data_IF_914877905338
#
_entry.id   IF_914877905338
#
_cell.length_a   1.000
_cell.length_b   1.000
_cell.length_c   1.000
_cell.angle_alpha   90.00
_cell.angle_beta   90.00
_cell.angle_gamma   90.00
#
_symmetry.space_group_name_H-M   'P 1'
#
loop_
_entity.id
_entity.type
_entity.pdbx_description
1 polymer ?
#
# COMPACT_ATOMS: atom_id res chain seq x y z
N UNK A 1 17.03 -11.57 2.96
CA UNK A 1 15.37 -11.99 3.54
C UNK A 1 15.67 -13.53 4.45
N UNK A 2 14.98 -13.78 5.40
CA UNK A 2 15.22 -15.11 6.29
C UNK A 2 13.72 -15.42 6.26
N UNK A 3 13.44 -16.50 6.38
CA UNK A 3 12.03 -17.71 6.53
C UNK A 3 11.76 -17.83 8.08
N UNK A 4 12.85 -17.79 9.15
CA UNK A 4 12.17 -18.36 10.30
C UNK A 4 12.73 -16.89 11.24
N UNK A 5 12.02 -17.18 12.75
CA UNK A 5 11.72 -15.80 13.61
C UNK A 5 13.44 -15.52 14.42
N UNK A 6 14.23 -16.13 13.66
CA UNK A 6 15.65 -16.25 14.61
C UNK A 6 16.84 -16.11 13.44
N UNK A 7 17.07 -15.40 13.22
CA UNK A 7 18.39 -14.89 12.31
C UNK A 7 19.91 -15.97 12.54
N UNK A 8 20.20 -16.07 11.72
CA UNK A 8 21.30 -17.00 11.84
C UNK A 8 22.46 -16.18 12.76
N UNK A 9 23.16 -17.06 13.24
CA UNK A 9 24.58 -16.29 13.89
C UNK A 9 25.42 -15.61 12.65
N UNK A 10 25.56 -14.28 13.41
CA UNK A 10 26.51 -13.01 12.57
C UNK A 10 25.46 -12.68 11.94
N UNK A 11 24.16 -12.53 11.95
CA UNK A 11 23.44 -11.71 11.42
C UNK A 11 22.34 -10.93 12.66
N UNK A 12 22.07 -9.60 12.01
CA UNK A 12 21.14 -8.80 12.49
C UNK A 12 19.74 -8.86 12.09
N UNK A 13 18.70 -8.59 12.33
CA UNK A 13 17.19 -8.13 12.08
C UNK A 13 17.65 -6.62 11.79
N UNK A 14 16.92 -6.29 10.89
CA UNK A 14 16.81 -4.73 10.02
C UNK A 14 15.66 -4.79 10.65
N UNK A 15 15.52 -4.08 12.34
CA UNK A 15 14.35 -3.85 13.40
C UNK A 15 14.82 -2.48 14.34
N UNK A 16 15.30 -1.72 13.70
CA UNK A 16 15.99 -0.69 14.58
C UNK A 16 16.78 -0.40 15.40
N UNK A 17 16.94 -1.93 16.16
CA UNK A 17 17.79 -2.26 16.76
C UNK A 17 19.16 -1.54 16.94
N UNK A 18 19.83 -1.10 18.10
CA UNK A 18 21.21 -0.57 18.32
C UNK A 18 22.05 -1.80 18.63
N UNK A 19 23.53 -1.73 17.62
CA UNK A 19 24.69 -2.22 17.73
C UNK A 19 25.86 -1.61 18.49
N UNK A 20 26.84 -2.61 18.77
CA UNK A 20 28.49 -2.26 19.12
C UNK A 20 29.07 -1.86 18.22
N UNK A 21 29.12 -0.74 17.90
CA UNK A 21 30.27 -0.22 16.47
C UNK A 21 31.86 -1.19 16.94
N UNK A 22 32.42 -0.78 18.17
CA UNK A 22 33.55 -1.32 18.01
C UNK A 22 33.44 -3.24 17.91
N UNK A 23 32.55 -3.63 18.23
CA UNK A 23 32.31 -5.24 17.91
C UNK A 23 31.85 -5.86 16.37
N UNK A 24 31.02 -4.28 15.73
CA UNK A 24 30.63 -4.97 13.86
C UNK A 24 31.48 -3.55 13.15
N UNK A 25 32.37 -3.48 12.63
CA UNK A 25 33.35 -2.42 12.25
C UNK A 25 32.91 -2.07 11.15
N UNK A 26 32.55 -3.58 10.26
CA UNK A 26 32.24 -2.92 8.73
C UNK A 26 30.78 -2.29 8.80
N UNK A 27 29.70 -2.92 10.00
CA UNK A 27 28.44 -2.34 10.38
C UNK A 27 29.00 -0.80 10.36
N UNK A 28 29.49 -0.79 11.62
CA UNK A 28 29.60 0.56 11.67
C UNK A 28 30.29 1.47 10.41
N UNK A 29 30.81 1.14 9.57
CA UNK A 29 30.96 2.01 8.14
C UNK A 29 30.07 2.17 7.52
N UNK A 30 28.67 1.35 7.51
CA UNK A 30 27.61 1.24 6.87
C UNK A 30 26.35 2.13 7.58
N UNK A 31 26.53 1.96 8.74
CA UNK A 31 25.46 3.15 9.90
C UNK A 31 25.81 3.26 10.81
N UNK A 32 27.00 4.77 10.74
CA UNK A 32 27.71 5.02 11.69
C UNK A 32 26.94 5.64 13.15
N UNK A 33 25.16 5.53 13.00
CA UNK A 33 24.40 5.92 13.97
C UNK A 33 24.91 4.69 15.28
N UNK A 34 25.54 3.63 14.85
CA UNK A 34 25.38 2.02 15.39
C UNK A 34 23.90 1.85 15.74
N UNK A 35 23.37 2.00 15.12
CA UNK A 35 21.64 1.46 14.75
C UNK A 35 21.03 1.06 13.15
N UNK A 36 20.55 -0.27 13.37
CA UNK A 36 20.33 -0.45 11.65
C UNK A 36 18.85 -0.24 11.53
N UNK A 37 18.78 0.09 10.03
CA UNK A 37 17.24 0.65 9.89
C UNK A 37 15.94 -0.18 10.23
N UNK A 38 14.96 0.03 10.33
CA UNK A 38 13.54 -0.79 10.61
C UNK A 38 12.88 -1.07 9.08
N UNK A 39 12.62 -2.31 8.99
CA UNK A 39 12.07 -2.37 7.61
C UNK A 39 10.89 -3.08 8.04
N UNK A 40 10.23 -3.55 9.08
CA UNK A 40 9.32 -4.69 9.81
C UNK A 40 7.82 -3.92 9.13
N UNK A 41 7.21 -4.76 8.90
CA UNK A 41 6.15 -3.46 8.13
C UNK A 41 6.44 -3.05 6.81
N UNK A 42 7.36 -2.63 6.10
CA UNK A 42 7.56 -2.08 5.38
C UNK A 42 7.92 -3.31 3.80
N UNK A 43 7.14 -2.62 2.59
CA UNK A 43 8.14 -3.22 1.29
C UNK A 43 9.20 -2.75 0.91
N UNK A 44 10.62 -3.22 0.82
CA UNK A 44 11.37 -2.64 0.18
C UNK A 44 10.91 -2.97 -1.38
N UNK A 45 11.19 -1.36 -2.07
CA UNK A 45 11.73 -0.86 -3.35
C UNK A 45 12.94 -1.06 -3.70
N UNK A 46 13.31 -1.63 -4.67
CA UNK A 46 14.93 -0.87 -5.28
C UNK A 46 14.92 0.68 -5.34
N UNK A 47 16.21 0.90 -4.53
CA UNK A 47 16.29 2.59 -5.59
C UNK A 47 16.75 2.66 -6.97
N UNK A 48 15.96 3.76 -7.22
CA UNK A 48 16.22 4.17 -9.03
C UNK A 48 17.51 4.49 -9.29
N UNK A 49 18.34 5.14 -8.40
CA UNK A 49 19.62 5.48 -8.83
C UNK A 49 19.69 5.98 -10.67
N UNK A 50 19.31 7.10 -10.54
CA UNK A 50 18.75 7.62 -12.15
C UNK A 50 18.12 6.61 -12.94
N UNK A 51 17.58 5.54 -12.79
CA UNK A 51 17.07 4.79 -13.81
C UNK A 51 15.87 5.29 -14.95
N UNK A 52 15.10 6.33 -13.73
CA UNK A 52 14.25 7.10 -14.31
C UNK A 52 12.70 5.87 -14.44
N UNK A 53 13.04 5.26 -13.51
CA UNK A 53 11.67 3.75 -13.75
C UNK A 53 10.93 4.66 -12.48
N UNK A 54 11.35 4.82 -11.68
CA UNK A 54 10.63 5.19 -10.22
C UNK A 54 10.55 7.28 -10.48
N UNK A 55 9.34 7.82 -10.51
CA UNK A 55 8.88 8.96 -11.04
C UNK A 55 9.27 9.66 -9.67
N UNK A 56 8.85 9.33 -8.63
CA UNK A 56 8.90 10.06 -7.48
C UNK A 56 10.47 10.35 -7.23
N UNK A 57 11.34 9.60 -8.06
CA UNK A 57 12.89 9.99 -7.47
C UNK A 57 13.61 9.94 -6.15
N UNK A 58 12.93 8.81 -5.18
CA UNK A 58 13.43 8.77 -3.62
C UNK A 58 14.58 8.88 -3.26
N UNK A 59 14.85 9.41 -2.29
CA UNK A 59 16.68 8.93 -0.88
C UNK A 59 16.39 7.78 -0.75
N UNK A 60 17.48 7.22 -0.62
CA UNK A 60 17.82 5.93 0.32
C UNK A 60 16.83 5.95 1.39
N UNK A 61 16.18 4.80 2.20
CA UNK A 61 15.73 4.80 3.09
C UNK A 61 14.58 5.64 3.70
N UNK A 62 13.94 6.43 2.44
CA UNK A 62 12.85 7.45 2.65
C UNK A 62 11.38 6.48 2.87
N UNK A 63 10.76 7.04 3.25
CA UNK A 63 9.69 6.27 3.33
C UNK A 63 8.43 6.56 2.71
N UNK A 64 7.61 5.82 1.54
CA UNK A 64 6.49 5.88 0.89
C UNK A 64 5.40 5.40 1.23
N UNK A 65 4.42 6.19 1.18
CA UNK A 65 2.97 6.23 1.84
C UNK A 65 2.33 5.15 0.65
N UNK A 66 1.27 4.60 1.01
CA UNK A 66 0.44 3.99 0.42
C UNK A 66 -0.22 4.30 -0.71
N UNK A 67 -0.11 3.89 -1.86
CA UNK A 67 -1.37 4.32 -2.99
C UNK A 67 -1.91 3.19 -3.59
N UNK A 68 -3.22 3.81 -4.13
CA UNK A 68 -4.13 2.63 -5.45
C UNK A 68 -3.50 3.27 -6.53
N UNK A 69 -4.12 2.42 -7.45
CA UNK A 69 -4.29 3.46 -8.87
C UNK A 69 -5.69 3.83 -8.78
N UNK A 70 -5.68 4.91 -9.53
CA UNK A 70 -7.11 5.45 -9.49
C UNK A 70 -8.36 4.46 -10.42
N UNK A 71 -9.47 4.95 -9.70
CA UNK A 71 -10.40 3.90 -9.90
C UNK A 71 -11.55 4.72 -10.24
N UNK A 72 -12.08 4.16 -11.40
CA UNK A 72 -13.30 5.26 -12.46
C UNK A 72 -14.22 4.33 -12.28
N UNK A 73 -15.37 5.12 -12.57
CA UNK A 73 -16.80 4.95 -12.75
C UNK A 73 -17.75 5.56 -13.05
N UNK A 74 -18.55 5.95 -13.87
CA UNK A 74 -19.79 6.36 -14.58
C UNK A 74 -21.48 5.84 -13.59
N UNK A 75 -22.39 7.12 -13.31
CA UNK A 75 -23.70 6.73 -13.10
C UNK A 75 -24.15 7.85 -13.47
N UNK A 76 -25.93 7.27 -13.79
CA UNK A 76 -26.71 8.41 -14.46
C UNK A 76 -27.64 8.43 -13.17
N UNK A 77 -27.86 9.11 -12.38
CA UNK A 77 -28.76 9.51 -11.27
C UNK A 77 -30.30 9.68 -11.34
N UNK A 78 -30.72 9.85 -12.53
CA UNK A 78 -31.83 10.63 -13.05
C UNK A 78 -32.56 10.47 -14.35
N UNK A 79 -34.02 10.42 -14.62
CA UNK A 79 -34.28 10.25 -15.87
C UNK A 79 -35.30 8.99 -16.07
N UNK A 80 -35.22 8.46 -17.18
CA UNK A 80 -36.31 6.89 -17.59
C UNK A 80 -35.43 6.14 -17.68
N UNK A 81 -33.95 6.20 -17.60
CA UNK A 81 -33.15 5.34 -17.45
C UNK A 81 -31.80 5.55 -16.60
N UNK A 82 -31.57 5.27 -15.26
CA UNK A 82 -30.80 5.15 -14.30
C UNK A 82 -29.83 4.05 -14.44
N UNK A 83 -28.39 4.36 -14.23
CA UNK A 83 -27.68 3.26 -14.55
C UNK A 83 -26.40 3.55 -13.30
N UNK A 84 -25.60 2.28 -13.12
CA UNK A 84 -24.37 2.69 -12.85
C UNK A 84 -23.09 1.93 -13.29
N UNK A 85 -22.30 2.16 -13.79
CA UNK A 85 -20.93 1.27 -14.54
C UNK A 85 -19.26 1.67 -13.48
N UNK A 86 -18.98 0.07 -13.27
CA UNK A 86 -17.29 0.45 -12.82
C UNK A 86 -17.86 0.34 -11.20
N UNK A 87 -17.33 1.14 -10.48
CA UNK A 87 -17.37 1.23 -8.63
C UNK A 87 -19.09 1.19 -8.25
N UNK A 88 -19.90 2.34 -9.51
CA UNK A 88 -20.68 2.71 -8.98
C UNK A 88 -22.03 1.61 -9.79
N UNK A 89 -23.30 1.24 -8.74
CA UNK A 89 -24.60 0.50 -9.03
C UNK A 89 -25.49 1.28 -8.31
N UNK A 90 -26.42 1.08 -9.68
CA UNK A 90 -28.04 1.66 -8.79
C UNK A 90 -28.99 0.42 -8.52
N UNK A 91 -29.82 1.05 -6.88
CA UNK A 91 -30.42 -0.08 -6.22
C UNK A 91 -31.80 1.09 -6.22
N UNK A 92 -32.86 0.54 -7.53
CA UNK A 92 -33.99 0.99 -7.34
C UNK A 92 -34.37 2.70 -7.57
N UNK A 93 -35.58 3.01 -7.44
CA UNK A 93 -36.37 4.21 -7.23
C UNK A 93 -36.92 4.52 -5.55
N UNK A 94 -36.11 4.93 -4.96
CA UNK A 94 -36.21 5.32 -3.79
C UNK A 94 -37.46 6.48 -3.49
N UNK A 95 -37.23 7.52 -4.38
CA UNK A 95 -37.86 8.76 -4.34
C UNK A 95 -38.57 8.95 -5.06
N UNK A 96 -40.33 8.82 -4.85
CA UNK A 96 -41.49 8.96 -6.05
C UNK A 96 -41.01 10.96 -6.06
N UNK A 97 -41.80 10.87 -7.63
CA UNK A 97 -41.42 12.19 -8.30
C UNK A 97 -42.78 13.22 -7.93
N UNK A 98 -42.25 14.48 -7.16
CA UNK A 98 -43.68 15.66 -7.16
C UNK A 98 -44.09 16.05 -7.74
N UNK A 99 -44.23 15.33 -9.37
CA UNK A 99 -45.25 15.44 -10.13
C UNK A 99 -45.93 14.67 -10.49
N UNK A 100 -45.67 13.28 -9.63
CA UNK A 100 -46.85 11.97 -9.73
C UNK A 100 -46.74 11.14 -11.30
N UNK A 101 -45.77 11.10 -11.62
CA UNK A 101 -45.91 10.14 -13.20
C UNK A 101 -44.61 10.13 -13.03
N UNK A 102 -43.55 10.00 -12.19
CA UNK A 102 -42.44 9.08 -12.03
C UNK A 102 -41.22 8.98 -11.04
N UNK A 103 -40.48 8.53 -10.70
CA UNK A 103 -39.57 8.52 -9.55
C UNK A 103 -38.24 9.37 -10.15
N UNK A 104 -38.09 10.34 -9.10
CA UNK A 104 -36.97 11.35 -9.67
C UNK A 104 -35.32 11.19 -9.02
N UNK A 105 -35.45 10.13 -8.22
CA UNK A 105 -33.60 10.43 -8.06
C UNK A 105 -33.62 8.18 -7.39
N UNK A 106 -32.75 7.74 -7.85
CA UNK A 106 -32.06 6.49 -7.46
C UNK A 106 -30.67 6.51 -6.87
N UNK A 107 -30.65 5.87 -5.87
CA UNK A 107 -29.60 5.27 -4.87
C UNK A 107 -28.45 4.85 -5.84
N UNK A 108 -27.39 5.11 -5.72
CA UNK A 108 -26.13 5.05 -6.63
C UNK A 108 -24.98 5.08 -4.97
N UNK A 109 -25.04 3.37 -5.66
CA UNK A 109 -23.52 3.23 -3.96
C UNK A 109 -22.56 3.05 -4.33
N UNK A 110 -21.21 3.67 -4.10
CA UNK A 110 -20.05 3.89 -4.42
C UNK A 110 -19.61 2.18 -3.75
N UNK A 111 -19.23 1.57 -4.51
CA UNK A 111 -18.02 0.10 -4.15
C UNK A 111 -17.15 -0.32 -4.85
N UNK A 112 -15.88 -0.41 -4.33
CA UNK A 112 -14.90 -0.54 -4.50
C UNK A 112 -14.11 -1.69 -5.03
N UNK A 113 -15.06 -2.81 -4.33
CA UNK A 113 -14.60 -4.31 -4.65
C UNK A 113 -15.26 -4.90 -5.67
N UNK A 114 -16.28 -4.11 -6.28
CA UNK A 114 -16.71 -4.38 -7.40
C UNK A 114 -15.50 -4.49 -9.00
N UNK A 115 -14.19 -3.44 -8.83
CA UNK A 115 -13.42 -3.95 -9.49
C UNK A 115 -12.40 -3.83 -9.33
N UNK A 116 -11.83 -3.84 -7.86
CA UNK A 116 -10.45 -4.27 -6.89
C UNK A 116 -10.82 -5.04 -6.06
N UNK A 117 -9.97 -6.23 -5.47
CA UNK A 117 -10.33 -6.31 -4.18
C UNK A 117 -9.83 -5.30 -2.58
N UNK A 118 -10.87 -5.71 -2.01
CA UNK A 118 -10.68 -4.22 -0.65
C UNK A 118 -10.19 -5.23 0.82
N UNK A 119 -9.68 -4.31 1.09
CA UNK A 119 -9.29 -4.79 3.06
C UNK A 119 -9.08 -3.55 3.81
N UNK A 120 -8.88 -3.61 5.07
CA UNK A 120 -8.62 -2.04 5.59
C UNK A 120 -7.00 -1.45 5.04
N UNK A 121 -6.22 -2.26 4.70
CA UNK A 121 -4.76 -2.44 3.78
C UNK A 121 -4.66 -2.37 2.99
N UNK A 122 -4.13 -1.62 1.48
CA UNK A 122 -3.99 -2.05 0.29
C UNK A 122 -2.78 -2.59 0.13
N UNK A 123 -2.48 -3.85 0.04
CA UNK A 123 -1.44 -4.54 -0.22
C UNK A 123 -1.64 -5.65 -1.31
N UNK A 124 -0.40 -5.76 -1.92
CA UNK A 124 -0.25 -7.19 -3.04
C UNK A 124 -0.34 -8.36 -2.04
N UNK A 125 -0.76 -9.68 -2.79
CA UNK A 125 -0.08 -10.52 -1.85
C UNK A 125 1.00 -10.91 -1.72
N UNK A 126 1.41 -11.30 -0.06
CA UNK A 126 2.96 -11.00 0.24
C UNK A 126 3.07 -12.21 1.12
N UNK A 127 4.26 -12.47 1.31
CA UNK A 127 5.06 -13.53 1.93
C UNK A 127 5.89 -12.57 3.66
N UNK A 128 5.44 -12.80 4.82
CA UNK A 128 6.20 -12.06 5.78
C UNK A 128 7.41 -12.51 5.68
N UNK A 129 8.72 -12.18 5.89
CA UNK A 129 9.99 -12.23 5.63
C UNK A 129 10.54 -11.16 7.03
N UNK A 130 11.82 -12.20 7.42
CA UNK A 130 12.41 -11.01 8.18
C UNK A 130 13.84 -10.36 7.31
N UNK A 131 13.87 -9.28 7.87
CA UNK A 131 14.74 -8.91 6.63
C UNK A 131 16.14 -8.63 7.62
N UNK A 132 17.25 -9.15 6.96
CA UNK A 132 18.54 -9.37 8.07
C UNK A 132 19.48 -8.58 7.25
N UNK A 133 20.60 -8.30 8.00
CA UNK A 133 21.96 -7.66 7.35
C UNK A 133 23.19 -8.46 8.07
N UNK A 134 24.64 -8.95 7.72
CA UNK A 134 25.47 -9.47 8.11
C UNK A 134 26.09 -8.83 8.97
N UNK A 135 25.96 -9.07 10.49
CA UNK A 135 27.08 -8.36 11.44
C UNK A 135 28.76 -9.13 11.02
N UNK A 136 29.64 -8.15 10.75
CA UNK A 136 30.27 -8.18 10.42
C UNK A 136 31.76 -10.02 10.84
#
# INVERSE_FOLDING_TARGET
MWGTPVPPDGWLELNGQLFNPSGNPILASLYPSGQVPDFRGYFPRGWDNGAGIDPDSRAILSVQGDAIRNIKGEFNPGGSSNWGKGVFSSYGWPYPSNSGSANDASIITFDASRVVPTAEENRPTNIAVMFIIKAG
#
